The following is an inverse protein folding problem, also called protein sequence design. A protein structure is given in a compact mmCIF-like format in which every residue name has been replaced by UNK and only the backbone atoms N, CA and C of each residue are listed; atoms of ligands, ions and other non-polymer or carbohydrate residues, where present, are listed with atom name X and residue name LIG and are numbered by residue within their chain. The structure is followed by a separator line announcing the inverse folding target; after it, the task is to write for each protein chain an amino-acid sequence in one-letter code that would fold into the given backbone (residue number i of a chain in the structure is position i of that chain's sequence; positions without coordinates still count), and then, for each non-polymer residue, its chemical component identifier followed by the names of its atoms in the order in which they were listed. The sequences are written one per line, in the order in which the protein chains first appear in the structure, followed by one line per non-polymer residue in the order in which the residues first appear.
data_IF_268281481692
#
_entry.id   IF_268281481692
#
_cell.length_a   1.000
_cell.length_b   1.000
_cell.length_c   1.000
_cell.angle_alpha   90.00
_cell.angle_beta   90.00
_cell.angle_gamma   90.00
#
_symmetry.space_group_name_H-M   'P 1'
#
loop_
_entity.id
_entity.type
_entity.pdbx_description
1 polymer ?
#
# COMPACT_ATOMS: atom_id res chain seq x y z
N UNK A 1 4.98 45.91 -5.49
CA UNK A 1 5.11 45.24 -6.47
C UNK A 1 5.25 44.01 -6.76
N UNK A 2 6.13 43.58 -5.29
CA UNK A 2 6.39 41.63 -5.14
C UNK A 2 5.09 41.08 -5.00
N UNK A 3 4.15 41.42 -3.96
CA UNK A 3 2.33 40.82 -4.10
C UNK A 3 2.18 40.66 -5.33
N UNK A 4 1.69 42.03 -6.35
CA UNK A 4 0.91 41.81 -7.25
C UNK A 4 1.28 40.46 -8.42
N UNK A 5 2.57 40.33 -8.32
CA UNK A 5 3.33 39.39 -9.28
C UNK A 5 3.11 37.71 -8.56
N UNK A 6 2.59 37.32 -7.29
CA UNK A 6 2.93 36.24 -6.66
C UNK A 6 1.11 36.32 -7.06
N UNK A 7 0.24 37.03 -6.39
CA UNK A 7 -1.24 37.19 -7.03
C UNK A 7 -1.46 36.06 -8.52
N UNK A 8 -0.51 37.25 -9.40
CA UNK A 8 -0.79 37.08 -11.05
C UNK A 8 -0.60 35.00 -11.09
N UNK A 9 0.67 35.21 -10.49
CA UNK A 9 1.33 33.63 -10.26
C UNK A 9 0.79 32.44 -9.79
N UNK A 10 0.16 32.94 -8.89
CA UNK A 10 -1.00 31.77 -8.51
C UNK A 10 -2.33 31.84 -9.18
N UNK A 11 -2.54 32.52 -9.99
CA UNK A 11 -4.10 32.81 -10.47
C UNK A 11 -3.84 32.22 -12.21
N UNK A 12 -2.79 32.13 -12.41
CA UNK A 12 -2.28 31.47 -13.76
C UNK A 12 -1.93 29.97 -13.39
N UNK A 13 -1.64 29.21 -12.50
CA UNK A 13 -1.49 27.73 -12.28
C UNK A 13 -2.64 26.69 -11.52
N UNK A 14 -3.97 27.68 -11.35
CA UNK A 14 -4.88 27.72 -10.78
C UNK A 14 -6.13 27.38 -12.92
N UNK A 15 -5.78 28.39 -13.21
CA UNK A 15 -6.65 28.14 -14.81
C UNK A 15 -6.09 26.85 -15.20
N UNK A 16 -4.58 26.26 -15.20
CA UNK A 16 -3.36 25.35 -15.74
C UNK A 16 -4.40 24.00 -15.56
N UNK A 17 -5.38 23.52 -14.88
CA UNK A 17 -5.80 22.31 -14.17
C UNK A 17 -7.36 21.80 -14.65
N UNK A 18 -7.81 22.33 -15.85
CA UNK A 18 -8.98 21.91 -16.40
C UNK A 18 -9.49 22.66 -17.33
N UNK A 19 -8.16 21.47 -18.55
CA UNK A 19 -9.17 21.03 -19.41
C UNK A 19 -9.09 19.35 -19.68
N UNK A 20 -10.10 19.06 -18.93
CA UNK A 20 -10.37 17.83 -18.59
C UNK A 20 -11.26 17.67 -20.04
N UNK A 21 -10.58 17.08 -20.78
CA UNK A 21 -11.02 16.44 -21.86
C UNK A 21 -12.19 15.63 -21.46
N UNK A 22 -13.20 16.46 -21.84
CA UNK A 22 -14.85 15.57 -21.53
C UNK A 22 -14.96 14.54 -22.75
N UNK A 23 -14.74 13.18 -21.83
CA UNK A 23 -14.81 11.89 -22.64
C UNK A 23 -16.32 12.62 -22.83
N UNK A 24 -16.84 12.37 -24.12
CA UNK A 24 -18.66 12.10 -24.34
C UNK A 24 -18.95 10.78 -23.52
N UNK A 25 -20.07 11.16 -22.22
CA UNK A 25 -20.58 9.96 -21.57
C UNK A 25 -21.18 9.53 -22.39
N UNK A 26 -21.33 8.22 -23.76
CA UNK A 26 -22.34 7.68 -24.27
C UNK A 26 -21.73 6.84 -25.22
N UNK A 27 -22.28 6.34 -25.89
CA UNK A 27 -22.08 5.29 -26.62
C UNK A 27 -22.72 5.14 -28.11
N UNK A 28 -22.31 5.34 -29.64
CA UNK A 28 -23.03 5.67 -30.44
C UNK A 28 -23.78 4.39 -30.81
N UNK A 29 -25.44 5.09 -31.40
CA UNK A 29 -26.08 3.76 -31.94
C UNK A 29 -26.82 4.49 -33.29
N UNK A 30 -26.86 3.27 -34.05
CA UNK A 30 -27.56 3.38 -35.31
C UNK A 30 -28.44 2.12 -35.66
N UNK A 31 -29.69 3.08 -36.13
CA UNK A 31 -30.69 1.79 -36.23
C UNK A 31 -31.47 2.18 -37.58
N UNK A 32 -32.22 1.08 -38.48
CA UNK A 32 -33.43 1.17 -39.36
C UNK A 32 -34.59 0.89 -38.61
N UNK A 33 -35.52 2.00 -38.98
CA UNK A 33 -36.58 2.24 -38.10
C UNK A 33 -37.58 1.82 -38.94
N UNK A 34 -38.64 1.02 -38.79
CA UNK A 34 -39.81 -0.12 -39.47
C UNK A 34 -40.75 1.04 -38.67
N UNK A 35 -42.29 0.77 -39.19
CA UNK A 35 -43.88 1.02 -38.87
C UNK A 35 -43.82 -0.72 -38.73
N UNK A 36 -45.18 -0.68 -37.86
CA UNK A 36 -46.05 -1.82 -37.92
C UNK A 36 -46.31 -2.64 -38.97
N UNK A 37 -46.15 -2.47 -40.06
CA UNK A 37 -46.44 -2.81 -41.11
C UNK A 37 -44.67 -3.30 -41.63
N UNK A 38 -43.55 -2.96 -41.30
CA UNK A 38 -42.00 -3.66 -41.77
C UNK A 38 -41.94 -2.64 -42.69
N UNK A 39 -42.97 -1.53 -43.12
CA UNK A 39 -41.91 -0.34 -44.25
C UNK A 39 -41.23 0.66 -43.61
N UNK A 40 -40.40 1.19 -44.00
CA UNK A 40 -39.28 2.29 -43.64
C UNK A 40 -40.13 3.38 -42.89
N UNK A 41 -39.77 4.19 -41.90
CA UNK A 41 -39.89 5.36 -41.60
C UNK A 41 -38.98 5.83 -42.31
N UNK A 42 -39.23 6.66 -43.69
CA UNK A 42 -38.14 7.65 -44.23
C UNK A 42 -38.45 9.01 -43.94
N UNK A 43 -37.31 9.69 -43.97
CA UNK A 43 -37.44 10.89 -43.54
C UNK A 43 -38.41 12.06 -42.59
N UNK A 44 -38.86 10.59 -41.36
CA UNK A 44 -40.03 10.90 -40.63
C UNK A 44 -39.32 11.31 -38.85
N UNK A 45 -40.02 12.03 -38.42
CA UNK A 45 -39.21 12.40 -37.41
C UNK A 45 -39.70 11.24 -35.93
N UNK A 46 -39.10 10.31 -35.52
CA UNK A 46 -39.28 9.32 -34.47
C UNK A 46 -39.00 9.30 -33.27
N UNK A 47 -39.54 9.01 -31.83
CA UNK A 47 -38.95 9.14 -30.86
C UNK A 47 -38.64 7.55 -30.38
N UNK A 48 -37.58 7.67 -30.04
CA UNK A 48 -36.80 6.31 -29.20
C UNK A 48 -36.72 6.29 -28.08
N UNK A 49 -37.19 5.42 -26.53
CA UNK A 49 -36.57 5.01 -25.67
C UNK A 49 -35.83 4.25 -25.73
N UNK A 50 -34.09 4.46 -25.06
CA UNK A 50 -33.61 3.69 -24.42
C UNK A 50 -33.44 3.01 -23.17
N UNK A 51 -33.36 1.56 -22.49
CA UNK A 51 -33.49 1.07 -21.15
C UNK A 51 -32.02 0.58 -20.96
N UNK A 52 -31.32 0.67 -19.93
CA UNK A 52 -29.94 -0.02 -19.70
C UNK A 52 -30.47 -0.37 -18.66
N UNK A 53 -30.01 -1.52 -18.11
CA UNK A 53 -30.89 -2.92 -17.34
C UNK A 53 -29.66 -3.60 -16.71
N UNK A 54 -29.42 -3.56 -15.30
CA UNK A 54 -28.08 -3.47 -14.78
C UNK A 54 -28.50 -5.53 -14.31
N UNK A 55 -27.58 -6.73 -14.53
CA UNK A 55 -28.23 -8.09 -14.06
C UNK A 55 -28.73 -9.26 -14.47
N UNK A 56 -29.82 -9.58 -13.83
CA UNK A 56 -30.73 -10.45 -14.53
C UNK A 56 -32.36 -9.23 -14.38
N UNK A 57 -33.23 -9.57 -15.37
CA UNK A 57 -33.99 -8.72 -15.93
C UNK A 57 -34.93 -7.68 -15.53
N UNK A 58 -34.51 -7.24 -13.91
CA UNK A 58 -35.13 -6.62 -12.94
C UNK A 58 -35.94 -5.25 -13.31
N UNK A 59 -36.96 -4.87 -12.34
CA UNK A 59 -37.88 -3.97 -12.48
C UNK A 59 -36.81 -2.50 -12.17
N UNK A 60 -35.77 -2.27 -11.91
CA UNK A 60 -34.82 -1.36 -11.62
C UNK A 60 -33.79 -1.10 -13.01
N UNK A 61 -34.15 -0.20 -13.74
CA UNK A 61 -33.14 0.08 -14.65
C UNK A 61 -32.08 0.93 -14.20
N UNK A 62 -31.21 1.02 -15.03
CA UNK A 62 -29.92 1.86 -14.02
C UNK A 62 -30.04 3.03 -14.96
N UNK A 63 -30.72 2.80 -15.97
CA UNK A 63 -30.31 4.35 -17.26
C UNK A 63 -31.62 4.10 -17.79
N UNK A 64 -32.83 5.37 -18.20
CA UNK A 64 -33.81 5.36 -19.21
C UNK A 64 -33.85 6.42 -19.84
N UNK A 65 -33.83 7.25 -21.34
CA UNK A 65 -33.65 7.93 -21.81
C UNK A 65 -34.33 7.89 -23.04
N UNK A 66 -35.09 9.09 -23.48
CA UNK A 66 -35.64 9.49 -24.93
C UNK A 66 -34.90 10.23 -25.88
N UNK A 67 -34.74 9.48 -27.09
CA UNK A 67 -34.55 10.59 -28.07
C UNK A 67 -35.35 11.13 -29.07
N UNK A 68 -35.29 11.88 -29.33
CA UNK A 68 -36.46 12.35 -30.25
C UNK A 68 -35.40 12.80 -31.39
N UNK A 69 -35.57 11.79 -33.08
CA UNK A 69 -34.69 12.18 -33.75
C UNK A 69 -34.84 11.92 -35.30
N UNK A 70 -34.70 12.13 -36.63
CA UNK A 70 -35.36 11.84 -37.46
C UNK A 70 -34.50 11.31 -38.53
N UNK A 71 -35.34 10.47 -38.76
CA UNK A 71 -34.37 9.24 -40.02
C UNK A 71 -34.63 9.60 -41.30
N UNK A 72 -33.43 9.20 -42.18
CA UNK A 72 -32.53 9.76 -43.11
C UNK A 72 -33.88 8.61 -44.44
N UNK A 73 -33.24 9.30 -45.78
CA UNK A 73 -34.17 8.29 -46.97
C UNK A 73 -34.16 6.98 -46.90
N UNK A 74 -33.33 6.46 -46.27
CA UNK A 74 -33.18 4.70 -46.38
C UNK A 74 -33.86 4.43 -44.25
N UNK A 75 -34.20 5.69 -43.87
CA UNK A 75 -35.03 5.26 -42.77
C UNK A 75 -33.90 4.59 -41.64
N UNK A 76 -32.59 4.84 -41.38
CA UNK A 76 -31.51 4.98 -40.48
C UNK A 76 -32.34 6.32 -39.78
N UNK A 77 -31.52 6.02 -38.48
CA UNK A 77 -31.41 7.45 -37.61
C UNK A 77 -30.18 6.86 -36.58
N UNK A 78 -29.44 7.84 -36.47
CA UNK A 78 -28.46 7.78 -35.19
C UNK A 78 -28.47 8.79 -34.31
N UNK A 79 -28.04 8.05 -33.31
CA UNK A 79 -28.12 8.67 -31.85
C UNK A 79 -26.81 8.62 -30.68
N UNK A 80 -26.63 9.14 -29.82
CA UNK A 80 -25.81 8.99 -28.77
C UNK A 80 -26.81 8.56 -27.62
N UNK A 81 -26.47 7.16 -27.07
CA UNK A 81 -27.16 6.61 -26.12
C UNK A 81 -26.20 7.72 -24.71
N UNK A 82 -27.12 7.92 -24.24
CA UNK A 82 -25.86 9.12 -22.89
C UNK A 82 -26.35 10.49 -23.01
N UNK A 83 -26.64 10.86 -24.57
CA UNK A 83 -27.16 12.14 -24.43
C UNK A 83 -28.45 12.11 -24.49
N UNK A 84 -29.11 11.65 -24.65
CA UNK A 84 -30.60 11.71 -24.30
C UNK A 84 -31.44 12.54 -23.33
N UNK A 85 -32.37 12.77 -23.77
CA UNK A 85 -33.25 13.26 -22.08
C UNK A 85 -33.33 11.68 -21.02
N UNK A 86 -33.07 11.88 -20.04
CA UNK A 86 -33.08 11.17 -19.04
C UNK A 86 -34.53 11.76 -18.54
N UNK A 87 -35.12 10.01 -18.13
CA UNK A 87 -36.41 9.79 -17.93
C UNK A 87 -37.01 8.63 -16.66
N UNK A 88 -35.61 8.07 -16.47
CA UNK A 88 -36.16 7.23 -15.47
C UNK A 88 -34.42 6.48 -15.06
N UNK A 89 -34.04 5.38 -14.18
CA UNK A 89 -33.25 4.47 -14.16
C UNK A 89 -32.23 5.47 -12.62
N UNK A 90 -31.92 4.34 -12.08
CA UNK A 90 -31.77 4.75 -10.53
C UNK A 90 -30.21 5.60 -10.84
N UNK A 91 -29.15 5.60 -12.15
CA UNK A 91 -28.04 6.41 -11.85
C UNK A 91 -28.67 8.00 -12.20
N UNK A 92 -28.11 8.40 -11.67
CA UNK A 92 -28.04 10.19 -11.75
C UNK A 92 -27.68 10.61 -13.09
N UNK A 93 -26.61 10.88 -13.36
CA UNK A 93 -26.39 11.09 -14.44
C UNK A 93 -25.78 9.93 -15.17
N UNK A 94 -25.36 9.68 -16.71
CA UNK A 94 -25.05 9.20 -17.35
C UNK A 94 -23.52 7.74 -16.90
N UNK A 95 -22.68 9.66 -17.11
CA UNK A 95 -21.13 9.12 -16.52
C UNK A 95 -21.09 8.14 -15.17
N UNK A 96 -21.93 8.59 -14.09
CA UNK A 96 -22.01 7.99 -13.06
C UNK A 96 -22.39 6.36 -12.87
N UNK A 97 -22.93 5.81 -14.26
CA UNK A 97 -23.25 4.40 -14.39
C UNK A 97 -21.76 3.64 -14.19
N UNK A 98 -22.05 2.19 -13.14
CA UNK A 98 -21.10 1.51 -12.97
C UNK A 98 -20.83 0.03 -13.93
N UNK A 99 -20.51 0.75 -15.07
CA UNK A 99 -20.82 -0.38 -16.26
C UNK A 99 -19.84 -2.01 -16.19
N UNK A 100 -18.86 -1.70 -14.84
CA UNK A 100 -18.24 -2.80 -14.51
C UNK A 100 -18.90 -3.60 -12.95
N UNK A 101 -19.65 -2.87 -12.63
CA UNK A 101 -20.43 -3.72 -11.27
C UNK A 101 -21.29 -4.82 -11.85
N UNK A 102 -21.98 -5.17 -12.78
CA UNK A 102 -22.84 -6.21 -13.30
C UNK A 102 -22.53 -6.62 -15.31
N UNK A 103 -23.49 -7.00 -15.54
CA UNK A 103 -23.91 -7.23 -17.05
C UNK A 103 -24.83 -5.92 -17.27
N UNK A 104 -24.99 -5.85 -18.32
CA UNK A 104 -25.87 -4.32 -18.93
C UNK A 104 -26.45 -5.13 -20.24
N UNK A 105 -27.78 -5.07 -20.08
CA UNK A 105 -28.69 -4.91 -21.47
C UNK A 105 -29.38 -3.82 -21.88
N UNK A 106 -29.25 -3.89 -23.07
CA UNK A 106 -30.19 -2.64 -23.92
C UNK A 106 -31.54 -2.76 -24.26
N UNK A 107 -32.29 -2.53 -23.81
CA UNK A 107 -33.67 -2.31 -24.13
C UNK A 107 -33.97 -1.01 -25.38
N UNK A 108 -34.48 -1.42 -26.26
CA UNK A 108 -35.12 0.00 -26.97
C UNK A 108 -36.63 -0.38 -27.84
N UNK A 109 -37.21 0.84 -27.29
CA UNK A 109 -38.49 1.25 -27.83
C UNK A 109 -39.14 1.99 -28.26
N UNK A 110 -39.81 2.19 -29.42
CA UNK A 110 -40.20 3.11 -30.69
C UNK A 110 -41.34 3.36 -30.16
N UNK A 111 -41.94 5.02 -30.25
CA UNK A 111 -43.42 5.25 -29.75
C UNK A 111 -44.21 5.35 -30.84
N UNK A 112 -45.41 4.19 -30.74
CA UNK A 112 -46.09 4.32 -31.58
C UNK A 112 -47.51 4.72 -31.05
N UNK A 113 -48.38 5.85 -31.36
CA UNK A 113 -48.79 6.65 -30.77
C UNK A 113 -48.57 7.17 -29.44
N UNK A 114 -49.46 6.66 -28.41
CA UNK A 114 -49.02 7.70 -27.03
C UNK A 114 -48.20 6.59 -26.37
N UNK A 115 -47.62 5.07 -26.76
CA UNK A 115 -47.22 4.34 -26.24
C UNK A 115 -46.19 3.73 -27.07
N UNK A 116 -45.10 3.30 -26.10
CA UNK A 116 -43.49 2.64 -26.16
C UNK A 116 -43.69 1.29 -26.82
N UNK A 117 -43.35 0.70 -27.96
CA UNK A 117 -43.47 -0.47 -28.82
C UNK A 117 -41.86 -0.94 -28.60
N UNK A 118 -41.63 -2.03 -27.85
CA UNK A 118 -40.48 -2.71 -27.92
C UNK A 118 -39.87 -3.43 -29.33
N UNK A 119 -39.04 -2.59 -29.88
CA UNK A 119 -38.10 -3.17 -31.32
C UNK A 119 -37.40 -4.33 -31.18
N UNK A 120 -37.53 -5.21 -30.29
CA UNK A 120 -37.03 -6.75 -29.93
C UNK A 120 -36.63 -7.18 -28.47
N UNK A 121 -36.33 -8.06 -28.38
CA UNK A 121 -35.63 -8.55 -26.97
C UNK A 121 -34.41 -7.26 -26.42
N UNK A 122 -33.99 -7.69 -24.82
CA UNK A 122 -32.80 -6.98 -24.79
C UNK A 122 -31.57 -7.23 -25.32
N UNK A 123 -30.87 -6.52 -25.60
CA UNK A 123 -29.30 -7.33 -26.18
C UNK A 123 -28.43 -7.09 -24.99
N UNK A 124 -27.38 -7.52 -24.71
CA UNK A 124 -26.44 -7.99 -23.45
C UNK A 124 -25.45 -6.74 -24.38
N UNK A 125 -25.07 -5.62 -23.72
CA UNK A 125 -23.34 -4.82 -24.44
C UNK A 125 -22.69 -5.82 -23.70
N UNK A 126 -21.74 -5.78 -24.93
CA UNK A 126 -20.69 -6.08 -24.86
C UNK A 126 -19.46 -5.13 -24.81
N UNK A 127 -18.52 -5.65 -24.37
CA UNK A 127 -17.18 -4.69 -24.01
C UNK A 127 -16.64 -4.55 -24.94
N UNK A 128 -15.85 -3.30 -25.58
CA UNK A 128 -15.53 -3.18 -26.86
C UNK A 128 -14.02 -3.31 -26.68
N UNK A 129 -13.20 -3.00 -27.79
CA UNK A 129 -11.91 -3.77 -27.89
C UNK A 129 -11.07 -2.56 -26.71
N UNK A 130 -11.27 -1.43 -26.73
CA UNK A 130 -10.67 -0.27 -26.12
C UNK A 130 -11.15 -0.66 -24.64
N UNK A 131 -12.10 -1.26 -24.14
CA UNK A 131 -12.24 -1.40 -23.00
C UNK A 131 -11.78 -2.77 -22.76
N UNK A 132 -11.43 -3.48 -23.03
CA UNK A 132 -10.39 -4.81 -22.84
C UNK A 132 -9.33 -4.50 -22.55
N UNK A 133 -8.50 -3.15 -22.83
CA UNK A 133 -7.34 -3.44 -22.77
C UNK A 133 -7.01 -2.43 -21.77
N UNK A 134 -8.24 -1.11 -21.37
CA UNK A 134 -8.33 -0.82 -19.75
C UNK A 134 -8.33 -1.80 -18.78
N UNK A 135 -9.37 -2.63 -19.00
CA UNK A 135 -9.58 -3.89 -18.53
C UNK A 135 -7.85 -4.46 -18.11
N UNK A 136 -7.10 -5.03 -18.71
CA UNK A 136 -5.94 -5.50 -19.06
C UNK A 136 -4.92 -4.84 -17.91
N UNK A 137 -5.07 -3.05 -18.35
CA UNK A 137 -4.12 -2.25 -18.03
C UNK A 137 -4.04 -2.09 -16.33
N UNK A 138 -5.71 -1.96 -15.99
CA UNK A 138 -5.59 -2.07 -14.38
C UNK A 138 -5.18 -3.52 -13.96
N UNK A 139 -5.55 -4.85 -14.29
CA UNK A 139 -4.74 -5.85 -14.11
C UNK A 139 -3.16 -5.70 -13.82
N UNK A 140 -2.77 -4.98 -14.75
CA UNK A 140 -1.03 -5.06 -14.80
C UNK A 140 -0.36 -3.55 -14.07
N UNK A 141 -1.03 -3.22 -13.73
CA UNK A 141 -0.92 -1.83 -12.43
C UNK A 141 0.54 -2.31 -11.34
N UNK A 142 1.34 -2.23 -11.67
CA UNK A 142 2.53 -3.16 -10.41
C UNK A 142 1.68 -2.59 -9.16
N UNK A 143 1.07 -3.88 -8.60
CA UNK A 143 0.14 -3.53 -7.25
C UNK A 143 1.33 -3.86 -6.38
N UNK A 144 1.70 -3.55 -5.28
CA UNK A 144 2.94 -3.69 -4.07
C UNK A 144 2.73 -5.00 -3.91
N UNK A 145 3.54 -6.24 -4.61
CA UNK A 145 3.70 -7.77 -3.70
C UNK A 145 3.12 -7.95 -2.66
N UNK A 146 2.53 -9.01 -2.26
CA UNK A 146 2.01 -9.57 -0.92
C UNK A 146 3.32 -9.72 -0.21
N UNK A 147 3.00 -9.13 1.30
CA UNK A 147 3.94 -9.18 2.22
C UNK A 147 5.43 -8.00 1.85
N UNK A 148 5.26 -7.57 0.88
CA UNK A 148 5.95 -5.98 1.04
C UNK A 148 5.65 -4.90 2.12
N UNK A 149 6.37 -4.92 3.18
CA UNK A 149 6.75 -3.81 3.99
C UNK A 149 6.74 -2.41 3.96
N UNK A 150 6.01 -1.26 4.36
CA UNK A 150 6.41 -0.38 4.12
C UNK A 150 6.42 0.65 5.28
N UNK A 151 7.19 1.83 5.72
CA UNK A 151 7.14 2.67 6.47
C UNK A 151 6.15 3.75 6.22
N UNK A 152 4.83 4.06 7.02
CA UNK A 152 3.87 4.13 7.03
C UNK A 152 3.67 5.67 8.21
N UNK A 153 4.03 6.93 7.60
CA UNK A 153 4.10 8.27 8.55
C UNK A 153 2.72 8.32 8.71
N UNK A 154 1.90 8.08 8.70
CA UNK A 154 -0.03 8.28 8.89
C UNK A 154 -0.49 8.04 10.42
N UNK A 155 -1.42 8.75 10.25
CA UNK A 155 -2.13 7.91 11.40
C UNK A 155 -2.55 6.19 11.44
N UNK A 156 -2.55 5.66 12.98
CA UNK A 156 -2.60 4.56 13.11
C UNK A 156 -4.33 4.14 12.70
N UNK A 157 -5.26 4.96 12.69
CA UNK A 157 -6.18 4.42 12.09
C UNK A 157 -6.53 5.08 10.81
N UNK A 158 -5.67 5.54 9.99
CA UNK A 158 -5.67 5.75 8.69
C UNK A 158 -5.09 4.37 7.95
N UNK A 159 -4.40 3.35 8.32
CA UNK A 159 -4.11 2.21 7.43
C UNK A 159 -4.68 1.79 6.53
N UNK A 160 -4.08 2.23 5.24
CA UNK A 160 -5.53 1.87 4.22
C UNK A 160 -5.46 0.11 3.58
N UNK A 161 -6.91 0.27 3.63
CA UNK A 161 -7.48 -1.20 3.02
C UNK A 161 -6.52 -2.22 2.35
N UNK A 162 -6.54 -3.16 2.46
CA UNK A 162 -4.95 -3.89 1.86
C UNK A 162 -3.60 -4.14 2.53
N UNK A 163 -3.83 -3.57 3.76
CA UNK A 163 -2.64 -3.35 4.50
C UNK A 163 -3.14 -4.05 5.82
N UNK A 164 -1.50 -4.30 6.74
CA UNK A 164 -1.97 -4.68 8.42
C UNK A 164 -0.92 -4.19 8.79
N UNK A 165 -0.75 -3.98 10.22
CA UNK A 165 0.34 -3.30 10.89
C UNK A 165 1.32 -4.27 11.41
N UNK A 166 2.49 -3.93 11.36
CA UNK A 166 3.48 -4.94 12.03
C UNK A 166 4.24 -4.82 13.04
N UNK A 167 2.86 -5.49 14.23
CA UNK A 167 2.90 -5.05 15.66
C UNK A 167 2.70 -7.36 16.11
N UNK A 168 3.48 -7.81 15.54
CA UNK A 168 3.38 -9.12 15.97
C UNK A 168 2.06 -9.55 16.20
N UNK A 169 0.88 -9.23 15.82
CA UNK A 169 -0.19 -9.82 16.06
C UNK A 169 -0.18 -10.87 15.15
N UNK A 170 -0.82 -12.34 15.84
CA UNK A 170 -1.62 -13.32 15.52
C UNK A 170 -2.48 -13.45 14.22
N UNK A 171 -2.74 -13.63 13.28
CA UNK A 171 -3.60 -13.53 12.11
C UNK A 171 -4.07 -15.04 11.46
N UNK A 172 -5.65 -14.76 11.57
CA UNK A 172 -5.95 -15.86 10.69
C UNK A 172 -5.21 -16.54 9.16
N UNK A 173 -4.94 -17.82 9.05
CA UNK A 173 -4.36 -17.99 7.43
C UNK A 173 -5.50 -18.21 6.75
N UNK A 174 -6.57 -18.44 6.66
CA UNK A 174 -7.70 -18.80 5.85
C UNK A 174 -8.25 -17.02 5.57
N UNK A 175 -7.96 -16.10 6.32
CA UNK A 175 -8.57 -14.85 6.31
C UNK A 175 -7.47 -13.93 5.59
N UNK A 176 -5.84 -14.19 5.40
CA UNK A 176 -5.28 -13.74 4.94
C UNK A 176 -4.18 -14.69 4.01
N UNK A 177 -4.55 -15.46 3.17
CA UNK A 177 -4.61 -17.17 2.91
C UNK A 177 -3.28 -16.48 1.54
N UNK A 178 -3.00 -14.91 1.01
CA UNK A 178 -2.23 -14.31 0.13
C UNK A 178 -1.04 -14.09 0.86
N UNK A 179 -1.34 -13.22 2.05
CA UNK A 179 0.26 -12.85 3.03
C UNK A 179 0.69 -14.21 3.51
N UNK A 180 0.01 -15.33 4.11
CA UNK A 180 0.31 -16.16 4.96
C UNK A 180 1.19 -17.95 3.62
N UNK A 181 0.43 -17.26 2.02
CA UNK A 181 1.40 -18.11 1.14
C UNK A 181 2.53 -17.56 0.75
N UNK A 182 3.22 -15.85 1.35
CA UNK A 182 3.96 -15.57 0.87
C UNK A 182 5.20 -15.22 2.19
N UNK A 183 5.02 -15.76 3.52
CA UNK A 183 5.43 -14.95 5.00
C UNK A 183 5.48 -16.34 5.72
N UNK A 184 4.43 -17.41 5.51
CA UNK A 184 4.64 -17.94 5.95
C UNK A 184 4.67 -18.23 7.43
N UNK A 185 5.20 -19.20 8.51
CA UNK A 185 5.24 -18.89 10.10
C UNK A 185 6.58 -18.62 10.07
N UNK A 186 7.07 -17.98 9.15
CA UNK A 186 8.98 -17.21 9.57
C UNK A 186 8.73 -16.28 10.74
N UNK A 187 7.79 -15.48 11.24
CA UNK A 187 7.46 -14.41 11.91
C UNK A 187 6.77 -15.16 13.48
N UNK A 188 6.71 -16.46 13.46
CA UNK A 188 5.51 -17.08 14.39
C UNK A 188 4.96 -18.11 13.81
N UNK A 189 4.55 -19.00 14.16
CA UNK A 189 3.97 -20.19 13.64
C UNK A 189 2.20 -19.72 14.55
N UNK A 190 2.02 -18.82 15.03
CA UNK A 190 0.86 -19.23 15.66
C UNK A 190 0.07 -19.42 16.70
N UNK A 191 -0.70 -20.10 16.84
CA UNK A 191 -1.71 -20.95 17.01
C UNK A 191 -1.33 -22.41 16.87
N UNK A 192 -0.05 -22.32 15.88
CA UNK A 192 -0.11 -23.88 15.37
C UNK A 192 -1.03 -24.88 14.65
N UNK A 193 -1.90 -23.65 14.17
CA UNK A 193 -3.26 -24.57 13.48
C UNK A 193 -4.02 -23.63 12.05
N UNK A 194 -4.29 -22.75 13.12
CA UNK A 194 -4.99 -21.34 12.01
C UNK A 194 -4.67 -19.85 12.36
N UNK A 195 -3.96 -19.93 12.97
CA UNK A 195 -2.90 -18.70 12.65
C UNK A 195 -1.75 -18.38 12.27
N UNK A 196 -1.30 -17.35 11.91
CA UNK A 196 0.20 -16.91 11.92
C UNK A 196 0.75 -15.62 12.34
N UNK A 197 2.17 -15.16 13.45
CA UNK A 197 2.43 -14.05 13.44
C UNK A 197 2.67 -12.97 11.84
N UNK A 198 2.31 -11.59 12.14
CA UNK A 198 2.67 -10.61 11.58
C UNK A 198 4.35 -10.51 12.34
N UNK A 199 5.02 -9.96 11.09
CA UNK A 199 6.22 -9.44 11.66
C UNK A 199 6.10 -8.18 12.92
N UNK A 200 6.81 -8.14 14.41
CA UNK A 200 6.94 -7.17 14.96
C UNK A 200 8.22 -6.17 15.10
N UNK A 201 7.81 -5.41 14.51
CA UNK A 201 9.18 -4.41 13.81
C UNK A 201 9.26 -3.12 14.69
N UNK A 202 8.50 -2.80 15.77
CA UNK A 202 8.65 -1.44 16.54
C UNK A 202 9.81 -1.70 17.37
N UNK A 203 10.24 -0.68 17.11
CA UNK A 203 11.91 -0.65 18.06
C UNK A 203 12.87 -0.94 17.37
N UNK A 204 13.02 -1.83 16.19
CA UNK A 204 13.96 -2.42 15.45
C UNK A 204 13.86 -2.01 13.99
N UNK A 205 15.55 -2.31 13.87
CA UNK A 205 16.11 -1.85 12.75
C UNK A 205 15.96 -3.10 11.95
N UNK A 206 14.94 -2.52 10.32
CA UNK A 206 15.60 -3.58 9.35
C UNK A 206 17.23 -3.87 8.55
N UNK A 207 17.69 -5.14 8.22
CA UNK A 207 18.69 -5.03 7.92
C UNK A 207 18.43 -6.24 6.24
N UNK A 208 19.23 -6.09 5.44
CA UNK A 208 18.89 -6.97 4.63
C UNK A 208 19.41 -8.58 4.76
N UNK A 209 18.98 -9.55 4.64
CA UNK A 209 19.48 -10.69 4.40
C UNK A 209 20.86 -10.83 3.37
N UNK A 210 21.81 -11.41 4.49
CA UNK A 210 23.03 -11.01 4.04
C UNK A 210 23.48 -12.21 2.68
N UNK A 211 22.17 -13.64 2.85
CA UNK A 211 22.75 -14.54 1.74
C UNK A 211 24.08 -15.18 1.35
N UNK A 212 25.10 -15.15 0.02
CA UNK A 212 25.96 -15.09 0.27
C UNK A 212 27.23 -14.27 0.07
N UNK A 213 26.75 -13.06 0.79
CA UNK A 213 27.34 -11.66 0.97
C UNK A 213 28.52 -12.04 1.85
N UNK A 214 28.90 -12.69 2.58
CA UNK A 214 29.53 -12.83 4.12
C UNK A 214 29.80 -11.48 4.45
N UNK A 215 29.01 -10.54 4.95
CA UNK A 215 29.08 -9.56 5.47
C UNK A 215 28.17 -9.36 6.85
N UNK A 216 27.68 -10.70 6.72
CA UNK A 216 26.93 -10.78 8.29
C UNK A 216 27.58 -11.91 8.96
N UNK A 217 28.53 -11.85 9.86
CA UNK A 217 29.55 -13.23 10.05
C UNK A 217 28.50 -13.41 11.34
N UNK A 218 28.05 -12.90 12.37
CA UNK A 218 27.05 -13.41 12.80
C UNK A 218 25.74 -14.03 12.52
N UNK A 219 25.37 -13.92 11.16
CA UNK A 219 23.85 -14.56 10.64
C UNK A 219 23.40 -15.35 11.52
N UNK A 220 24.14 -16.89 11.30
CA UNK A 220 23.49 -18.20 12.07
C UNK A 220 23.13 -18.09 13.71
N UNK A 221 23.54 -17.10 14.22
CA UNK A 221 23.45 -17.10 15.55
C UNK A 221 22.00 -16.04 16.25
N UNK A 222 21.67 -16.12 14.85
CA UNK A 222 20.01 -15.22 15.26
C UNK A 222 18.79 -15.78 15.29
N UNK A 223 17.93 -15.82 16.60
CA UNK A 223 17.15 -16.02 17.17
C UNK A 223 15.43 -15.87 16.24
N UNK A 224 14.58 -16.96 16.37
CA UNK A 224 13.01 -16.06 16.03
C UNK A 224 12.49 -15.18 16.92
N UNK A 225 11.56 -14.08 16.25
CA UNK A 225 10.85 -13.17 16.84
C UNK A 225 9.80 -13.77 17.82
N UNK A 226 9.32 -15.05 17.40
CA UNK A 226 8.00 -15.96 18.37
C UNK A 226 8.61 -17.09 18.10
N UNK A 227 7.64 -18.38 18.60
CA UNK A 227 7.78 -18.96 18.99
C UNK A 227 7.76 -20.03 17.52
N UNK A 228 8.54 -20.99 16.75
CA UNK A 228 8.43 -22.01 15.41
C UNK A 228 8.60 -20.54 14.45
N UNK A 229 9.38 -19.35 14.73
CA UNK A 229 9.71 -18.33 14.03
C UNK A 229 10.62 -19.01 13.28
N UNK A 230 11.26 -17.89 12.09
CA UNK A 230 12.52 -18.42 11.91
C UNK A 230 13.74 -17.99 12.48
N UNK A 231 14.84 -18.70 12.36
CA UNK A 231 16.00 -18.34 12.84
C UNK A 231 17.15 -18.35 11.77
N UNK A 232 18.73 -18.24 12.12
CA UNK A 232 19.55 -18.14 11.23
C UNK A 232 19.73 -16.92 10.24
N UNK A 233 20.27 -16.91 9.21
CA UNK A 233 20.36 -16.25 8.16
C UNK A 233 18.65 -16.00 7.36
N UNK A 234 17.62 -16.36 8.16
CA UNK A 234 16.87 -16.48 6.86
C UNK A 234 15.75 -15.11 7.51
N UNK A 235 14.62 -14.74 6.64
CA UNK A 235 13.95 -13.38 6.94
C UNK A 235 13.03 -14.23 8.21
N UNK A 236 12.71 -13.18 8.93
CA UNK A 236 11.83 -13.17 10.37
C UNK A 236 12.91 -13.46 11.11
N UNK A 237 13.56 -13.88 11.47
CA UNK A 237 14.67 -13.63 12.49
C UNK A 237 15.43 -12.58 12.75
N UNK A 238 15.29 -12.20 14.20
CA UNK A 238 16.09 -11.22 14.99
C UNK A 238 17.25 -11.44 15.17
N UNK A 239 18.52 -10.58 15.90
CA UNK A 239 19.38 -10.56 16.28
C UNK A 239 19.19 -9.22 17.94
N UNK A 240 19.70 -9.40 18.93
CA UNK A 240 19.60 -8.56 20.08
C UNK A 240 20.90 -7.34 19.64
N UNK A 241 21.03 -6.75 20.33
CA UNK A 241 22.34 -5.54 20.26
C UNK A 241 23.28 -6.07 20.46
N UNK A 242 24.26 -5.58 20.13
CA UNK A 242 25.96 -5.96 20.43
C UNK A 242 26.69 -4.72 20.09
N UNK A 243 27.74 -4.93 20.52
CA UNK A 243 28.80 -4.19 20.32
C UNK A 243 30.17 -4.63 20.32
N UNK A 244 30.78 -4.35 18.98
CA UNK A 244 32.45 -5.56 19.13
C UNK A 244 32.80 -5.12 20.34
N UNK A 245 33.37 -6.71 20.42
CA UNK A 245 34.26 -6.48 21.46
C UNK A 245 35.66 -6.50 21.13
N UNK A 246 35.74 -5.28 22.44
CA UNK A 246 37.45 -4.19 22.71
C UNK A 246 37.52 -4.24 24.43
N UNK A 247 38.90 -4.20 24.38
CA UNK A 247 39.26 -4.03 25.82
C UNK A 247 40.00 -2.02 25.89
N UNK A 248 39.97 -2.09 27.35
CA UNK A 248 40.44 -0.48 27.95
C UNK A 248 41.39 -1.11 28.56
N UNK A 249 42.70 -0.62 27.96
CA UNK A 249 43.77 -0.44 29.13
C UNK A 249 44.14 0.86 29.84
N UNK A 250 44.22 0.69 31.46
CA UNK A 250 44.25 1.72 31.94
C UNK A 250 45.68 1.92 31.54
N UNK A 251 46.00 3.32 31.31
CA UNK A 251 47.01 3.43 30.69
C UNK A 251 48.47 3.43 32.04
N UNK A 252 49.76 3.06 31.57
CA UNK A 252 50.48 2.86 33.13
C UNK A 252 50.73 3.99 33.17
N UNK A 253 50.33 4.08 34.38
CA UNK A 253 50.85 5.61 35.66
C UNK A 253 51.76 5.00 36.46
N UNK A 254 53.19 5.56 36.51
CA UNK A 254 54.59 5.39 37.37
C UNK A 254 54.22 6.34 38.54
N UNK A 255 54.57 6.19 39.86
CA UNK A 255 55.05 7.17 40.70
C UNK A 255 56.26 7.24 40.77
N UNK A 256 57.22 8.20 41.00
CA UNK A 256 58.33 8.45 40.92
C UNK A 256 58.22 9.22 42.49
N UNK A 257 58.82 7.90 43.76
CA UNK A 257 59.33 8.73 44.81
C UNK A 257 60.73 9.27 44.93
N UNK A 258 61.14 10.13 45.44
CA UNK A 258 62.71 10.61 46.01
C UNK A 258 62.42 10.39 47.02
N UNK A 259 63.20 9.54 48.07
CA UNK A 259 63.77 9.32 49.01
C UNK A 259 63.51 10.21 50.16
N UNK A 260 62.89 9.61 51.15
CA UNK A 260 63.26 9.70 52.49
C UNK A 260 63.58 8.06 53.09
N UNK A 261 64.36 7.73 54.00
CA UNK A 261 64.48 6.18 54.01
C UNK A 261 63.57 6.13 55.76
N UNK A 262 62.36 5.83 55.80
CA UNK A 262 61.38 5.86 56.54
C UNK A 262 61.39 4.10 56.40
N UNK A 263 61.11 3.54 57.52
CA UNK A 263 60.74 2.01 57.95
C UNK A 263 58.96 2.43 57.47
N UNK A 264 58.62 2.03 56.21
CA UNK A 264 57.45 1.21 55.71
C UNK A 264 57.11 -0.30 57.10
N UNK A 265 56.04 -0.14 57.37
CA UNK A 265 55.66 -0.86 58.52
C UNK A 265 54.24 -1.73 57.70
N UNK A 266 54.13 -2.52 56.61
CA UNK A 266 53.04 -2.85 56.61
C UNK A 266 53.20 -4.13 56.73
N UNK A 267 51.96 -5.13 57.52
CA UNK A 267 51.75 -6.57 58.42
C UNK A 267 52.96 -6.78 59.29
N UNK A 268 53.83 -5.66 60.09
CA UNK A 268 54.33 -5.86 61.20
C UNK A 268 55.61 -6.52 60.56
N UNK A 269 56.33 -6.41 59.78
CA UNK A 269 57.90 -7.00 59.02
C UNK A 269 58.41 -5.75 58.78
N UNK A 270 59.35 -5.53 59.25
CA UNK A 270 60.80 -4.46 58.80
C UNK A 270 61.35 -4.97 57.45
N UNK A 271 61.09 -4.20 56.38
CA UNK A 271 61.94 -4.92 55.53
C UNK A 271 62.48 -3.50 54.64
N UNK A 272 63.53 -3.55 55.01
CA UNK A 272 65.09 -2.70 55.01
C UNK A 272 65.50 -2.63 53.09
N UNK A 273 64.75 -1.41 52.77
CA UNK A 273 64.83 -1.43 51.27
C UNK A 273 66.54 -0.54 50.72
N UNK A 274 66.94 -1.78 49.97
CA UNK A 274 68.05 -1.14 49.67
C UNK A 274 67.89 -0.41 48.22
N UNK A 275 68.32 0.65 48.30
CA UNK A 275 68.72 1.92 46.86
C UNK A 275 68.37 0.92 45.78
N UNK A 276 67.11 0.98 45.36
CA UNK A 276 66.75 0.27 44.05
C UNK A 276 65.71 0.79 43.34
N UNK A 277 65.43 1.31 42.17
CA UNK A 277 64.30 1.98 41.30
C UNK A 277 63.47 0.87 41.56
N UNK A 278 62.28 0.51 42.48
CA UNK A 278 61.20 -0.89 42.33
C UNK A 278 60.23 0.27 41.95
N UNK A 279 60.22 -0.14 40.59
CA UNK A 279 58.86 -0.17 39.70
C UNK A 279 57.84 -1.32 40.84
N UNK A 280 57.16 -0.51 41.53
CA UNK A 280 55.44 -0.82 41.88
C UNK A 280 54.53 -0.70 40.97
N UNK A 281 54.49 -1.89 40.36
CA UNK A 281 53.07 -2.22 39.51
C UNK A 281 52.50 -2.66 40.34
N UNK A 282 51.89 -1.68 40.99
CA UNK A 282 50.28 -1.94 41.50
C UNK A 282 49.38 -2.01 40.45
N UNK A 283 48.91 -3.02 40.16
CA UNK A 283 47.80 -3.27 39.00
C UNK A 283 46.77 -2.28 39.34
N UNK A 284 46.08 -1.55 38.49
CA UNK A 284 45.09 -0.55 38.66
C UNK A 284 43.79 -0.94 39.07
N UNK A 285 43.67 -1.48 40.97
CA UNK A 285 42.24 -1.46 40.93
C UNK A 285 41.50 -0.67 40.30
N UNK A 286 40.58 -1.79 39.59
CA UNK A 286 39.43 -0.85 38.76
C UNK A 286 39.01 0.10 38.93
N UNK A 287 39.50 1.21 38.35
CA UNK A 287 38.71 2.73 38.50
C UNK A 287 37.50 2.27 37.93
N UNK A 288 36.63 1.78 38.38
CA UNK A 288 34.89 1.55 37.92
C UNK A 288 34.60 3.29 37.31
N UNK A 289 34.41 3.71 36.18
CA UNK A 289 33.50 5.14 35.98
C UNK A 289 32.55 4.75 35.86
N UNK A 290 31.78 5.38 36.35
CA UNK A 290 30.18 5.10 36.72
C UNK A 290 29.43 4.98 34.84
N UNK A 291 28.72 4.34 35.03
CA UNK A 291 27.78 4.22 33.63
C UNK A 291 27.37 5.16 32.95
N UNK A 292 27.64 6.07 32.25
CA UNK A 292 27.49 6.90 31.24
C UNK A 292 26.51 6.65 30.12
N UNK A 293 25.66 7.47 29.63
CA UNK A 293 24.90 7.24 28.60
C UNK A 293 23.56 6.90 28.83
N UNK A 294 22.68 6.24 27.56
CA UNK A 294 21.29 5.92 28.02
C UNK A 294 20.91 4.49 27.90
N UNK A 295 19.35 4.38 28.18
CA UNK A 295 18.90 2.84 28.02
C UNK A 295 19.57 2.38 26.85
N UNK A 296 19.56 2.10 26.04
CA UNK A 296 20.12 1.60 24.80
C UNK A 296 20.84 2.60 23.44
N UNK A 297 21.52 2.24 22.94
CA UNK A 297 22.32 2.83 21.75
C UNK A 297 21.76 2.64 20.47
N UNK A 298 21.73 3.26 19.79
CA UNK A 298 20.92 3.96 18.79
C UNK A 298 21.01 5.05 17.89
N UNK A 299 21.04 5.30 16.06
CA UNK A 299 21.51 6.23 15.73
C UNK A 299 20.34 7.16 16.09
N UNK A 300 20.22 8.65 15.72
CA UNK A 300 19.12 9.18 15.14
C UNK A 300 18.04 8.80 14.45
N UNK A 301 16.97 8.65 14.97
CA UNK A 301 15.76 8.04 13.99
C UNK A 301 14.68 8.76 14.20
N UNK A 302 13.94 8.47 13.39
CA UNK A 302 12.51 9.47 13.13
C UNK A 302 11.29 7.69 13.58
N UNK A 303 10.32 7.62 14.53
CA UNK A 303 9.21 7.18 14.46
C UNK A 303 8.06 6.50 13.02
N UNK A 304 8.05 5.52 12.63
CA UNK A 304 6.94 5.75 11.84
C UNK A 304 6.52 4.26 12.21
N UNK A 305 4.82 3.74 11.74
CA UNK A 305 4.48 2.76 11.43
C UNK A 305 5.25 2.04 10.24
N UNK A 306 5.50 0.38 10.41
CA UNK A 306 5.46 -0.04 9.22
C UNK A 306 4.04 -1.28 9.54
N UNK A 307 3.79 -1.33 8.07
CA UNK A 307 2.67 -1.86 7.32
C UNK A 307 3.25 -2.61 6.70
N UNK A 308 2.22 -4.24 6.02
CA UNK A 308 2.66 -5.16 5.59
C UNK A 308 1.48 -5.54 4.38
N UNK A 309 1.71 -5.67 2.85
CA UNK A 309 0.29 -5.96 2.28
C UNK A 309 -0.11 -6.70 2.79
N UNK A 310 -1.78 -7.28 2.32
CA UNK A 310 -1.85 -8.03 2.37
C UNK A 310 -2.49 -9.06 0.96
#
# INVERSE_FOLDING_TARGET
MKTFYLILFVFVITISHSIAQVVPAGFNYQAVVRDAAGSLKKGSIVNLRFTLQAGQFDSNPAWIETHNTKTDSLGICTVVIGAGTKTGGTSPTFAEIDFGSANFWLKIELQEGSQYVPLGGAQQLLSVPYARVAAKIVSDSPQMPIGTILAFAGDINKIPTGWLLCDGSQVSRSTYAGLYNIIGTGWGRGDNATTFHLPDLRGRFLRGVDGNSNRDIDKEARTASNEGGNIGSNVGSIQTDVFKNHNHGGGDHSHSWQGASTIDTWGGNVVVGGNGIGQKNTPPSGAIIAAEGGSETRPINAYVFYIIKI
#
